data_IF_540845366792
#
_entry.id   IF_540845366792
#
_cell.length_a   1.000
_cell.length_b   1.000
_cell.length_c   1.000
_cell.angle_alpha   90.00
_cell.angle_beta   90.00
_cell.angle_gamma   90.00
#
_symmetry.space_group_name_H-M   'P 1'
#
loop_
_entity.id
_entity.type
_entity.pdbx_description
1 polymer ?
#
# COMPACT_ATOMS: atom_id res chain seq x y z
N UNK A 1 -13.16 -1.09 33.20
CA UNK A 1 -13.45 0.13 32.11
C UNK A 1 -12.91 1.72 32.37
N UNK A 2 -11.88 1.97 31.76
CA UNK A 2 -11.57 3.23 32.40
C UNK A 2 -12.12 4.46 31.49
N UNK A 3 -12.26 5.64 31.89
CA UNK A 3 -12.72 7.06 31.35
C UNK A 3 -11.82 7.29 29.98
N UNK A 4 -10.85 6.48 30.01
CA UNK A 4 -10.03 6.58 28.45
C UNK A 4 -10.65 6.03 27.55
N UNK A 5 -10.75 5.07 27.98
CA UNK A 5 -11.61 3.81 27.32
C UNK A 5 -12.58 4.23 26.40
N UNK A 6 -13.38 4.44 27.44
CA UNK A 6 -14.78 5.17 26.72
C UNK A 6 -14.48 6.55 25.47
N UNK A 7 -13.57 7.28 25.61
CA UNK A 7 -13.67 8.64 25.29
C UNK A 7 -12.68 7.65 23.96
N UNK A 8 -11.85 7.03 23.71
CA UNK A 8 -11.82 6.53 22.46
C UNK A 8 -12.74 5.10 21.62
N UNK A 9 -13.58 4.32 21.89
CA UNK A 9 -14.43 4.12 22.12
C UNK A 9 -15.46 5.12 20.97
N UNK A 10 -15.86 6.04 21.87
CA UNK A 10 -16.91 6.91 21.42
C UNK A 10 -16.46 7.65 20.38
N UNK A 11 -14.78 8.23 20.41
CA UNK A 11 -14.20 8.87 18.97
C UNK A 11 -14.03 7.40 17.86
N UNK A 12 -13.98 5.92 17.87
CA UNK A 12 -14.31 5.39 16.78
C UNK A 12 -15.61 5.26 16.64
N UNK A 13 -16.77 5.36 17.43
CA UNK A 13 -18.11 5.09 16.74
C UNK A 13 -18.38 6.23 16.63
N UNK A 14 -17.78 8.07 16.46
CA UNK A 14 -17.91 8.93 15.66
C UNK A 14 -17.43 8.90 14.65
N UNK A 15 -16.49 8.07 14.10
CA UNK A 15 -15.55 7.67 13.12
C UNK A 15 -16.23 6.83 12.36
N UNK A 16 -17.00 5.91 12.34
CA UNK A 16 -17.75 4.93 12.12
C UNK A 16 -19.09 5.75 11.57
N UNK A 17 -19.62 6.61 12.55
CA UNK A 17 -21.11 7.00 11.80
C UNK A 17 -20.68 8.14 10.85
N UNK A 18 -19.81 9.20 11.08
CA UNK A 18 -19.22 9.77 9.68
C UNK A 18 -18.78 9.45 8.57
N UNK A 19 -18.43 8.18 8.96
CA UNK A 19 -18.07 6.99 7.52
C UNK A 19 -19.23 6.32 6.87
N UNK A 20 -20.58 5.86 7.77
CA UNK A 20 -21.51 5.78 6.82
C UNK A 20 -22.41 6.39 6.44
N UNK A 21 -22.30 7.84 7.09
CA UNK A 21 -23.14 9.08 6.13
C UNK A 21 -22.49 9.30 4.98
N UNK A 22 -20.73 10.01 4.77
CA UNK A 22 -20.43 9.40 3.81
C UNK A 22 -20.64 8.51 3.02
N UNK A 23 -20.97 7.37 2.89
CA UNK A 23 -20.99 6.19 2.47
C UNK A 23 -22.56 6.27 1.56
N UNK A 24 -23.40 6.58 2.63
CA UNK A 24 -24.87 6.87 2.25
C UNK A 24 -25.30 7.98 1.82
N UNK A 25 -24.51 9.37 1.50
CA UNK A 25 -24.34 10.01 0.91
C UNK A 25 -24.13 10.00 -0.52
N UNK A 26 -23.15 8.74 -0.89
CA UNK A 26 -22.57 8.76 -2.12
C UNK A 26 -23.47 7.99 -2.90
N UNK A 27 -24.38 7.00 -2.51
CA UNK A 27 -25.17 6.07 -2.94
C UNK A 27 -26.34 7.04 -3.55
N UNK A 28 -26.61 8.27 -3.01
CA UNK A 28 -27.81 9.19 -3.31
C UNK A 28 -27.22 10.33 -4.14
N UNK A 29 -25.87 10.35 -4.57
CA UNK A 29 -25.17 11.57 -5.25
C UNK A 29 -24.25 11.85 -5.90
N UNK A 30 -24.84 10.65 -6.89
CA UNK A 30 -23.31 10.38 -7.97
C UNK A 30 -23.18 11.94 -9.32
N UNK A 31 -23.17 12.50 -8.77
CA UNK A 31 -22.92 13.81 -9.01
C UNK A 31 -22.05 15.00 -7.76
N UNK A 32 -22.20 15.17 -7.04
CA UNK A 32 -21.55 16.15 -6.51
C UNK A 32 -19.85 15.86 -6.01
N UNK A 33 -19.40 16.84 -6.08
CA UNK A 33 -17.85 16.88 -6.19
C UNK A 33 -17.40 16.30 -4.96
N UNK A 34 -16.45 15.84 -4.63
CA UNK A 34 -15.79 15.32 -3.08
C UNK A 34 -15.52 16.40 -2.43
N UNK A 35 -15.27 16.90 -1.29
CA UNK A 35 -14.33 17.97 -0.88
C UNK A 35 -13.21 17.15 0.02
N UNK A 36 -12.30 18.00 0.02
CA UNK A 36 -10.47 17.04 0.25
C UNK A 36 -11.04 16.77 1.94
N UNK A 37 -11.37 17.57 2.81
CA UNK A 37 -11.70 17.10 4.12
C UNK A 37 -12.87 15.67 4.49
N UNK A 38 -13.49 15.10 3.33
CA UNK A 38 -14.29 14.47 3.33
C UNK A 38 -13.10 13.05 2.84
N UNK A 39 -12.83 13.48 2.11
CA UNK A 39 -11.96 12.30 1.53
C UNK A 39 -11.02 11.81 2.19
N UNK A 40 -10.16 12.71 2.94
CA UNK A 40 -9.22 12.62 3.95
C UNK A 40 -9.77 11.76 5.44
N UNK A 41 -10.71 12.23 5.57
CA UNK A 41 -11.37 11.22 6.95
C UNK A 41 -12.15 9.94 6.63
N UNK A 42 -12.36 10.03 5.02
CA UNK A 42 -12.19 8.36 4.41
C UNK A 42 -10.80 7.32 4.67
N UNK A 43 -10.00 8.31 3.75
CA UNK A 43 -8.35 7.60 3.87
C UNK A 43 -7.85 7.25 5.35
N UNK A 44 -8.30 7.74 6.26
CA UNK A 44 -7.42 8.21 7.69
C UNK A 44 -7.62 6.78 8.28
N UNK A 45 -8.26 6.04 8.37
CA UNK A 45 -8.21 4.38 8.53
C UNK A 45 -8.88 3.66 7.32
N UNK A 46 -9.32 2.02 7.78
CA UNK A 46 -9.55 1.10 6.58
C UNK A 46 -9.82 1.04 5.85
N UNK A 47 -9.40 1.58 4.51
CA UNK A 47 -9.45 1.72 3.26
C UNK A 47 -9.16 0.50 2.25
N UNK A 48 -10.10 0.59 1.34
CA UNK A 48 -9.80 -0.44 -0.03
C UNK A 48 -9.97 0.78 -1.07
N UNK A 49 -9.44 -0.10 -2.55
CA UNK A 49 -10.46 0.44 -3.97
C UNK A 49 -11.35 0.74 -3.99
N UNK A 50 -11.83 -0.41 -3.47
CA UNK A 50 -13.84 -0.42 -3.69
C UNK A 50 -14.28 0.56 -2.98
N UNK A 51 -13.53 1.11 -1.99
CA UNK A 51 -14.29 1.64 -1.23
C UNK A 51 -14.03 3.67 -1.61
N UNK A 52 -12.53 3.74 -1.64
CA UNK A 52 -12.53 4.76 -1.72
C UNK A 52 -11.85 5.53 -2.94
N UNK A 53 -12.16 4.37 -3.92
CA UNK A 53 -12.02 5.26 -5.54
C UNK A 53 -12.70 6.02 -6.42
N UNK A 54 -13.52 5.87 -5.99
CA UNK A 54 -14.63 7.13 -6.99
C UNK A 54 -14.38 8.09 -5.96
N UNK A 55 -14.47 8.59 -4.13
CA UNK A 55 -14.51 9.96 -3.75
C UNK A 55 -12.78 10.27 -3.95
N UNK A 56 -11.64 9.64 -4.73
CA UNK A 56 -10.84 10.31 -4.70
C UNK A 56 -10.84 10.88 -5.84
N UNK A 57 -11.27 9.94 -6.81
CA UNK A 57 -11.80 10.40 -8.48
C UNK A 57 -12.49 11.56 -8.77
N UNK A 58 -13.76 11.77 -7.62
CA UNK A 58 -14.59 12.95 -7.68
C UNK A 58 -14.33 14.07 -7.04
N UNK A 59 -12.78 13.94 -6.71
CA UNK A 59 -12.02 15.26 -5.91
C UNK A 59 -11.77 15.80 -6.69
N UNK A 60 -12.20 17.25 -7.55
CA UNK A 60 -12.15 18.23 -8.29
C UNK A 60 -10.80 18.84 -7.45
N UNK A 61 -9.28 18.98 -8.14
CA UNK A 61 -8.15 19.59 -7.17
C UNK A 61 -7.17 19.16 -8.52
N UNK A 62 -6.99 20.21 -9.23
CA UNK A 62 -5.32 20.37 -10.25
C UNK A 62 -4.38 19.96 -9.54
N UNK A 63 -3.37 19.52 -10.34
CA UNK A 63 -2.46 19.07 -9.47
C UNK A 63 -1.43 20.18 -9.96
N UNK A 64 -0.68 20.97 -8.85
CA UNK A 64 0.05 22.76 -9.08
C UNK A 64 1.32 22.13 -8.88
N UNK A 65 2.15 22.65 -9.70
CA UNK A 65 3.53 22.32 -9.58
C UNK A 65 4.22 23.91 -8.43
N UNK A 66 4.90 23.68 -7.95
CA UNK A 66 4.92 24.60 -6.89
C UNK A 66 6.81 25.06 -7.01
N UNK A 67 7.08 26.07 -7.48
CA UNK A 67 8.84 26.28 -7.52
C UNK A 67 9.19 27.30 -6.82
N UNK A 68 8.31 27.78 -5.83
CA UNK A 68 8.53 28.48 -4.69
C UNK A 68 9.13 28.13 -3.27
N UNK A 69 10.56 28.74 -2.72
CA UNK A 69 11.37 28.40 -1.36
C UNK A 69 10.14 27.88 -0.69
N UNK A 70 10.04 26.93 0.52
CA UNK A 70 8.87 26.69 1.45
C UNK A 70 9.59 27.84 2.76
N UNK A 71 8.26 28.52 3.35
CA UNK A 71 8.82 29.31 4.44
C UNK A 71 7.77 28.98 4.93
N UNK A 72 7.91 28.63 6.74
CA UNK A 72 6.77 28.53 7.83
C UNK A 72 6.94 29.68 8.57
N UNK A 73 5.50 30.35 8.81
CA UNK A 73 5.14 31.54 9.75
C UNK A 73 3.84 31.07 10.05
N UNK A 74 3.31 32.19 10.86
CA UNK A 74 1.88 32.15 12.44
C UNK A 74 1.26 32.69 10.97
N UNK A 75 -0.03 32.65 11.76
CA UNK A 75 -1.40 33.52 11.08
C UNK A 75 -0.75 34.94 11.04
N UNK A 76 -1.31 35.91 9.87
CA UNK A 76 -1.26 37.41 10.34
C UNK A 76 -2.59 37.69 10.80
N UNK A 77 -2.45 38.94 11.32
CA UNK A 77 -4.02 39.69 11.97
C UNK A 77 -5.03 39.63 11.29
N UNK A 78 -6.04 38.68 11.37
CA UNK A 78 -7.56 38.83 10.87
C UNK A 78 -7.00 37.87 9.31
N UNK A 79 -6.17 37.34 9.03
CA UNK A 79 -6.06 36.49 8.20
C UNK A 79 -7.00 35.09 8.30
N UNK A 80 -7.76 35.13 7.40
CA UNK A 80 -8.29 33.45 6.84
C UNK A 80 -7.47 32.56 6.81
N UNK A 81 -8.68 31.70 7.43
CA UNK A 81 -7.55 30.23 6.86
C UNK A 81 -7.49 29.59 5.72
N UNK A 82 -6.26 29.44 5.33
CA UNK A 82 -5.74 29.35 3.77
C UNK A 82 -6.97 27.97 2.87
N UNK A 83 -7.39 28.45 1.82
CA UNK A 83 -7.92 27.65 1.12
C UNK A 83 -7.63 26.81 0.01
N UNK A 84 -7.46 25.56 0.30
CA UNK A 84 -6.46 24.75 -0.80
C UNK A 84 -7.20 24.88 -2.19
N UNK A 85 -5.90 24.99 -3.32
CA UNK A 85 -6.24 25.63 -4.78
C UNK A 85 -6.31 24.47 -5.72
N UNK A 86 -5.20 23.35 -5.37
CA UNK A 86 -4.92 22.29 -6.26
C UNK A 86 -4.24 21.14 -5.42
N UNK A 87 -3.45 20.22 -5.58
CA UNK A 87 -2.91 19.23 -5.36
C UNK A 87 -1.29 19.77 -5.87
N UNK A 88 -0.30 19.56 -4.71
CA UNK A 88 1.22 19.89 -4.82
C UNK A 88 1.95 18.87 -4.18
N UNK A 89 3.36 18.77 -5.30
CA UNK A 89 3.81 17.13 -4.81
C UNK A 89 3.90 16.84 -3.83
N UNK A 90 4.54 15.33 -3.76
CA UNK A 90 4.04 14.91 -2.40
C UNK A 90 5.47 15.03 -1.79
N UNK A 91 6.81 15.39 -2.36
CA UNK A 91 8.02 15.39 -1.96
C UNK A 91 7.93 17.09 -0.93
N UNK A 92 6.84 18.50 -1.74
CA UNK A 92 7.03 19.00 -1.13
C UNK A 92 5.91 19.32 0.18
N UNK A 93 4.76 18.96 0.39
CA UNK A 93 3.83 18.59 1.06
C UNK A 93 5.14 17.79 2.26
N UNK A 94 5.99 16.87 1.77
CA UNK A 94 6.58 15.78 2.92
C UNK A 94 7.50 17.16 4.00
N UNK A 95 8.27 17.84 2.95
CA UNK A 95 9.50 19.26 3.62
C UNK A 95 8.36 20.04 3.95
N UNK A 96 6.92 20.40 4.27
CA UNK A 96 6.36 21.40 5.13
C UNK A 96 6.25 20.65 6.14
N UNK A 97 5.49 19.49 6.04
CA UNK A 97 5.10 18.81 7.22
C UNK A 97 5.53 18.86 8.71
N UNK A 98 7.11 18.05 7.23
CA UNK A 98 8.54 18.20 8.84
C UNK A 98 9.10 19.22 8.92
N UNK A 99 9.09 20.43 8.03
CA UNK A 99 9.29 21.69 8.95
C UNK A 99 8.88 22.42 9.48
N UNK A 100 7.22 21.83 9.75
CA UNK A 100 6.21 22.73 10.77
C UNK A 100 6.51 21.81 12.22
N UNK A 101 6.37 20.40 12.13
CA UNK A 101 6.38 19.52 12.85
C UNK A 101 8.50 20.13 13.66
N UNK A 102 8.87 20.64 12.73
CA UNK A 102 10.23 20.77 13.59
C UNK A 102 10.12 21.80 14.35
N UNK A 103 9.32 22.71 14.40
CA UNK A 103 8.80 24.22 15.28
C UNK A 103 8.30 23.70 16.66
N UNK A 104 7.59 22.64 16.58
CA UNK A 104 7.12 22.28 17.73
C UNK A 104 5.67 23.03 18.15
N UNK A 105 5.45 23.77 16.89
CA UNK A 105 4.23 24.50 16.74
C UNK A 105 3.28 24.14 15.73
N UNK A 106 2.44 23.28 15.65
CA UNK A 106 1.33 22.63 14.59
C UNK A 106 0.38 23.98 14.02
N UNK A 107 -0.02 25.01 14.69
CA UNK A 107 -0.47 26.05 14.31
C UNK A 107 0.22 27.01 13.41
N UNK A 108 1.49 26.55 13.14
CA UNK A 108 2.24 27.59 11.89
C UNK A 108 1.93 26.58 10.39
N UNK A 109 1.62 28.18 9.41
CA UNK A 109 1.70 27.61 7.80
C UNK A 109 2.85 27.64 6.99
N UNK A 110 2.56 26.54 5.75
CA UNK A 110 3.60 26.41 5.47
C UNK A 110 3.06 27.69 3.94
N UNK A 111 4.17 28.19 3.42
CA UNK A 111 4.00 29.06 2.39
C UNK A 111 4.56 28.83 1.81
N UNK A 112 4.50 29.11 0.16
CA UNK A 112 5.33 29.33 -1.12
C UNK A 112 4.89 30.58 -1.99
N UNK A 113 5.40 31.07 -2.47
CA UNK A 113 5.45 32.37 -3.13
C UNK A 113 4.31 32.11 -4.14
N UNK A 114 4.12 30.89 -5.06
CA UNK A 114 3.54 30.46 -6.28
C UNK A 114 2.52 29.62 -5.56
N UNK A 115 2.23 29.36 -4.63
CA UNK A 115 1.26 28.32 -4.18
C UNK A 115 0.41 29.60 -3.23
N UNK A 116 0.72 29.97 -2.61
CA UNK A 116 -0.03 30.15 -0.55
C UNK A 116 0.11 29.79 0.54
N UNK A 117 -0.80 29.78 0.90
CA UNK A 117 -0.50 28.98 2.31
C UNK A 117 -1.31 27.86 2.57
N UNK A 118 -0.45 26.82 3.38
CA UNK A 118 -1.45 25.65 4.07
C UNK A 118 -1.33 25.47 5.10
N UNK A 119 -2.16 25.08 5.82
CA UNK A 119 -1.78 24.17 7.40
C UNK A 119 -1.39 23.12 7.57
N UNK A 120 -0.98 22.50 8.57
CA UNK A 120 -0.69 20.98 8.83
C UNK A 120 -1.86 20.27 8.37
N UNK A 121 -3.06 20.31 8.86
CA UNK A 121 -4.20 19.30 8.20
C UNK A 121 -4.63 18.96 6.73
N UNK A 122 -4.05 20.39 6.24
CA UNK A 122 -4.60 20.07 4.62
C UNK A 122 -3.32 19.62 4.19
N UNK A 123 -2.19 19.68 4.61
CA UNK A 123 -0.94 18.95 3.84
C UNK A 123 -1.44 17.38 4.39
N UNK A 124 -2.04 17.06 5.31
CA UNK A 124 -1.89 15.94 5.66
C UNK A 124 -2.71 14.90 5.04
N UNK A 125 -4.25 15.78 4.59
CA UNK A 125 -5.27 15.64 4.10
C UNK A 125 -4.63 15.58 2.46
N UNK A 126 -3.97 16.13 2.12
CA UNK A 126 -3.14 16.17 0.78
C UNK A 126 -2.43 15.23 0.36
N UNK A 127 -1.53 14.91 1.30
CA UNK A 127 -0.62 13.50 0.80
C UNK A 127 -1.59 12.27 1.05
N UNK A 128 -2.39 12.30 2.13
CA UNK A 128 -3.34 11.15 1.94
C UNK A 128 -3.97 10.75 0.51
N UNK A 129 -4.35 11.95 0.31
CA UNK A 129 -5.03 11.49 -1.53
C UNK A 129 -4.23 11.00 -2.83
N UNK A 130 -3.08 11.74 -2.17
CA UNK A 130 -1.86 11.15 -3.49
C UNK A 130 -1.69 9.85 -2.98
N UNK A 131 -0.81 9.23 -2.00
CA UNK A 131 -0.71 8.34 -1.22
C UNK A 131 -1.80 6.95 -1.66
N UNK A 132 -3.14 7.53 -1.41
CA UNK A 132 -4.39 6.91 -2.10
C UNK A 132 -3.95 6.70 -3.65
N UNK A 133 -3.82 7.72 -4.11
CA UNK A 133 -4.05 7.39 -5.69
C UNK A 133 -2.81 6.84 -5.77
N UNK A 134 -1.66 6.80 -5.70
CA UNK A 134 -0.07 5.98 -6.16
C UNK A 134 -1.07 4.13 -5.23
N UNK A 135 -1.42 4.04 -4.27
CA UNK A 135 -1.78 3.00 -4.11
C UNK A 135 -2.93 2.28 -4.91
N UNK A 136 -3.75 3.12 -5.73
CA UNK A 136 -5.06 2.59 -6.39
C UNK A 136 -3.92 2.01 -7.91
N UNK A 137 -2.95 2.92 -8.24
CA UNK A 137 -1.95 2.68 -9.60
C UNK A 137 -1.80 1.29 -9.47
N UNK A 138 -1.43 1.12 -8.22
CA UNK A 138 -0.56 -0.45 -7.97
C UNK A 138 -1.24 -1.54 -8.04
N UNK A 139 -2.75 -1.35 -7.65
CA UNK A 139 -3.97 -1.97 -7.46
C UNK A 139 -4.28 -2.64 -9.19
N UNK A 140 -4.45 -1.13 -9.77
CA UNK A 140 -4.80 -1.81 -11.56
C UNK A 140 -3.59 -1.90 -12.25
N UNK A 141 -2.00 -1.87 -11.61
CA UNK A 141 -1.29 -2.80 -12.12
C UNK A 141 -1.68 -4.22 -11.72
N UNK A 142 -1.91 -4.45 -11.13
CA UNK A 142 -2.05 -6.07 -10.22
C UNK A 142 -3.30 -6.40 -11.16
N UNK A 143 -4.71 -5.63 -11.51
CA UNK A 143 -5.89 -6.14 -11.77
C UNK A 143 -5.04 -6.59 -13.70
N UNK A 144 -4.34 -5.68 -14.29
CA UNK A 144 -3.98 -5.90 -15.55
C UNK A 144 -3.42 -7.13 -15.75
N UNK A 145 -2.48 -7.71 -14.44
CA UNK A 145 -1.44 -8.59 -14.36
C UNK A 145 -2.31 -10.21 -14.50
N UNK A 146 -3.54 -9.72 -13.37
CA UNK A 146 -4.39 -11.26 -13.12
C UNK A 146 -5.16 -11.07 -14.57
N UNK A 147 -5.39 -9.89 -15.32
CA UNK A 147 -6.17 -10.18 -16.50
C UNK A 147 -5.19 -11.42 -17.45
N UNK A 148 -3.84 -10.67 -17.77
CA UNK A 148 -2.74 -11.21 -18.42
C UNK A 148 -2.21 -12.69 -18.64
N UNK A 149 -2.19 -13.40 -17.09
CA UNK A 149 -1.25 -14.13 -16.67
C UNK A 149 -2.54 -15.24 -16.98
N UNK A 150 -1.69 -16.58 -18.02
CA UNK A 150 -2.08 -17.63 -17.91
C UNK A 150 -1.50 -18.65 -16.94
N UNK A 151 -2.59 -20.05 -16.05
CA UNK A 151 -1.85 -20.66 -15.51
C UNK A 151 -3.05 -21.85 -15.89
N UNK A 152 -2.36 -23.41 -15.60
CA UNK A 152 -3.17 -24.15 -16.23
C UNK A 152 -3.75 -24.86 -14.66
N UNK A 153 -4.80 -25.21 -14.46
CA UNK A 153 -5.30 -25.84 -12.95
C UNK A 153 -4.56 -26.93 -12.84
N UNK A 154 -3.84 -27.44 -13.13
CA UNK A 154 -3.13 -28.90 -13.89
C UNK A 154 -1.72 -28.50 -13.20
N UNK A 155 -1.32 -27.42 -13.07
CA UNK A 155 -0.45 -27.00 -12.70
C UNK A 155 -0.49 -26.24 -10.97
N UNK A 156 -1.23 -26.60 -10.83
CA UNK A 156 -1.83 -25.94 -8.86
C UNK A 156 -1.46 -27.08 -8.39
N UNK A 157 -0.35 -27.49 -7.95
CA UNK A 157 0.39 -28.40 -7.11
C UNK A 157 -0.06 -27.98 -4.84
N UNK A 158 -0.22 -29.23 -4.36
CA UNK A 158 -0.69 -28.80 -2.60
C UNK A 158 0.93 -27.91 -2.61
N UNK A 159 1.33 -27.19 -1.51
CA UNK A 159 -0.41 -26.97 -0.85
C UNK A 159 -1.62 -26.09 -1.33
N UNK A 160 -1.26 -25.83 -2.63
CA UNK A 160 -2.13 -24.50 -2.91
C UNK A 160 -3.41 -25.24 -3.69
N UNK A 161 -3.73 -26.47 -3.50
CA UNK A 161 -5.15 -26.96 -4.05
C UNK A 161 -6.06 -26.13 -3.34
N UNK A 162 -5.96 -25.60 -2.33
CA UNK A 162 -7.44 -24.76 -2.13
C UNK A 162 -7.47 -23.53 -2.74
N UNK A 163 -6.71 -23.19 -3.80
CA UNK A 163 -6.84 -22.06 -4.83
C UNK A 163 -7.21 -22.98 -6.00
N UNK A 164 -7.45 -24.28 -6.54
CA UNK A 164 -7.75 -24.57 -7.76
C UNK A 164 -9.37 -24.26 -8.17
N UNK A 165 -10.22 -23.65 -7.28
CA UNK A 165 -11.48 -23.20 -7.74
C UNK A 165 -11.72 -21.62 -8.20
N UNK A 166 -10.79 -21.11 -7.45
CA UNK A 166 -10.65 -19.50 -7.00
C UNK A 166 -10.30 -19.03 -8.98
N UNK A 167 -10.98 -18.37 -9.45
CA UNK A 167 -11.54 -17.94 -10.70
C UNK A 167 -10.69 -16.14 -10.67
N UNK A 168 -10.14 -16.17 -11.86
CA UNK A 168 -9.76 -14.75 -11.99
C UNK A 168 -10.30 -13.29 -11.34
N UNK A 169 -11.83 -13.40 -11.13
CA UNK A 169 -12.75 -12.54 -10.68
C UNK A 169 -13.04 -12.31 -9.24
N UNK A 170 -12.50 -13.55 -8.67
CA UNK A 170 -12.40 -13.52 -7.01
C UNK A 170 -10.98 -13.08 -6.96
N UNK A 171 -9.59 -13.28 -7.72
CA UNK A 171 -8.99 -12.82 -7.48
C UNK A 171 -8.61 -11.26 -7.52
N UNK A 172 -9.50 -10.43 -8.70
CA UNK A 172 -9.61 -9.14 -8.59
C UNK A 172 -10.34 -8.65 -7.81
N UNK A 173 -11.18 -9.44 -7.03
CA UNK A 173 -12.11 -8.78 -6.36
C UNK A 173 -11.42 -8.50 -4.71
N UNK A 174 -10.58 -9.49 -4.33
CA UNK A 174 -9.64 -9.60 -3.36
C UNK A 174 -8.50 -8.57 -3.54
N UNK A 175 -8.30 -8.29 -4.64
CA UNK A 175 -7.11 -7.27 -4.80
C UNK A 175 -8.01 -5.88 -4.73
N UNK A 176 -9.26 -5.93 -5.15
CA UNK A 176 -9.48 -4.40 -4.80
C UNK A 176 -10.32 -3.64 -3.15
N UNK A 177 -10.62 -5.42 -2.57
CA UNK A 177 -10.89 -5.13 -1.20
C UNK A 177 -9.57 -5.15 -0.26
N UNK A 178 -8.47 -5.15 -0.60
CA UNK A 178 -7.06 -5.28 -0.14
C UNK A 178 -7.41 -3.82 0.63
N UNK A 179 -6.69 -3.80 2.43
CA UNK A 179 -6.42 -2.79 2.77
C UNK A 179 -5.15 -2.03 2.18
N UNK A 180 -5.42 -0.88 2.04
CA UNK A 180 -4.43 -0.23 1.38
C UNK A 180 -3.61 0.79 2.54
N UNK A 181 -5.04 1.14 3.86
CA UNK A 181 -4.03 1.95 4.89
C UNK A 181 -2.37 1.27 5.13
N UNK A 182 -2.34 0.21 5.27
CA UNK A 182 -0.76 -0.50 5.95
C UNK A 182 0.11 -0.73 4.51
N UNK A 183 1.29 -0.17 4.80
CA UNK A 183 2.51 -0.67 3.41
C UNK A 183 2.83 -2.49 3.82
N UNK A 184 1.61 -3.17 3.87
CA UNK A 184 1.65 -4.52 3.86
C UNK A 184 1.92 -5.35 2.86
N UNK A 185 2.88 -4.69 2.12
CA UNK A 185 3.98 -5.42 0.51
C UNK A 185 4.68 -6.39 1.26
N UNK A 186 4.57 -7.73 0.85
CA UNK A 186 5.55 -8.71 1.34
C UNK A 186 7.21 -7.92 1.09
N UNK A 187 7.74 -7.56 2.29
CA UNK A 187 9.11 -8.03 2.15
C UNK A 187 9.34 -9.06 2.00
N UNK A 188 11.45 -9.04 1.02
CA UNK A 188 11.72 -10.03 1.08
C UNK A 188 12.03 -11.04 2.46
N UNK A 189 12.17 -10.46 3.14
CA UNK A 189 12.60 -10.84 4.92
C UNK A 189 11.41 -11.79 5.11
N UNK A 190 10.01 -11.32 4.81
CA UNK A 190 8.65 -12.04 5.20
C UNK A 190 8.56 -13.29 4.26
N UNK A 191 8.99 -12.83 2.92
CA UNK A 191 8.78 -14.10 2.05
C UNK A 191 9.69 -15.57 2.45
N UNK A 192 10.87 -14.96 2.26
CA UNK A 192 12.03 -15.55 3.03
C UNK A 192 12.16 -16.50 4.14
N UNK A 193 10.89 -15.76 5.49
CA UNK A 193 10.71 -16.48 6.53
C UNK A 193 10.03 -17.26 6.34
N UNK A 194 8.87 -17.11 5.70
CA UNK A 194 7.69 -17.82 5.09
C UNK A 194 8.59 -19.69 4.78
N UNK A 195 8.98 -18.97 3.64
CA UNK A 195 9.49 -20.29 2.63
C UNK A 195 10.11 -21.26 3.41
N UNK A 196 11.17 -21.02 4.64
CA UNK A 196 11.61 -21.17 5.69
C UNK A 196 10.88 -22.27 6.78
N UNK A 197 10.27 -21.55 6.94
CA UNK A 197 9.41 -21.91 8.24
C UNK A 197 7.93 -23.33 7.42
N UNK A 198 7.96 -22.96 5.65
CA UNK A 198 7.34 -23.90 5.07
C UNK A 198 8.38 -25.28 4.98
N UNK A 199 9.43 -24.77 4.50
CA UNK A 199 10.84 -25.88 4.14
C UNK A 199 10.83 -26.92 5.60
N UNK A 200 11.07 -26.31 6.97
CA UNK A 200 10.77 -27.22 8.09
C UNK A 200 9.65 -28.17 8.66
N UNK A 201 8.27 -27.46 7.94
CA UNK A 201 7.19 -28.75 7.88
C UNK A 201 6.80 -29.33 7.43
N UNK A 202 7.39 -29.02 5.83
CA UNK A 202 7.64 -29.89 5.00
C UNK A 202 8.88 -31.24 5.08
N UNK A 203 9.54 -31.17 5.44
CA UNK A 203 10.95 -31.77 5.79
C UNK A 203 10.26 -33.32 6.13
N UNK A 204 9.12 -33.62 6.55
CA UNK A 204 8.48 -34.88 7.09
C UNK A 204 7.50 -35.28 5.82
N UNK A 205 7.58 -34.86 4.57
CA UNK A 205 7.31 -35.38 3.26
C UNK A 205 7.91 -35.19 2.08
N UNK A 206 9.51 -34.97 1.94
CA UNK A 206 10.26 -34.80 1.22
C UNK A 206 10.75 -33.92 1.95
N UNK A 207 12.44 -34.11 0.77
CA UNK A 207 13.40 -32.80 0.78
C UNK A 207 13.15 -31.81 0.14
N UNK A 208 13.09 -30.79 0.89
CA UNK A 208 12.80 -29.53 0.08
C UNK A 208 14.27 -28.25 0.03
N UNK A 209 14.54 -27.99 -0.73
CA UNK A 209 15.48 -26.35 -0.83
C UNK A 209 14.84 -25.60 -1.01
N UNK A 210 15.39 -24.27 -0.30
CA UNK A 210 14.88 -22.99 -0.73
C UNK A 210 15.60 -22.37 -2.15
N UNK A 211 15.21 -21.32 -2.44
CA UNK A 211 16.22 -20.09 -2.98
C UNK A 211 16.05 -19.26 -2.46
N UNK A 212 16.72 -18.19 -2.27
CA UNK A 212 16.77 -16.74 -1.23
C UNK A 212 16.04 -15.75 -3.00
N UNK A 213 15.35 -15.22 -2.46
CA UNK A 213 14.75 -14.49 -3.41
C UNK A 213 15.88 -13.44 -3.71
N UNK A 214 16.54 -12.45 -3.36
CA UNK A 214 17.86 -12.42 -3.79
C UNK A 214 18.69 -12.85 -4.74
N UNK A 215 18.65 -14.22 -4.95
CA UNK A 215 19.52 -15.15 -5.90
C UNK A 215 19.66 -14.20 -7.20
N UNK A 216 17.76 -14.12 -7.61
CA UNK A 216 17.91 -13.30 -9.00
C UNK A 216 18.08 -11.87 -8.72
N UNK A 217 18.86 -11.20 -7.94
CA UNK A 217 19.18 -10.04 -8.06
C UNK A 217 20.62 -9.76 -8.34
N UNK A 218 21.36 -10.96 -8.44
CA UNK A 218 22.69 -11.37 -8.37
C UNK A 218 23.25 -11.23 -9.14
N UNK A 219 23.83 -10.10 -9.82
CA UNK A 219 24.58 -10.46 -10.81
C UNK A 219 26.40 -11.70 -11.17
N UNK A 220 26.79 -11.69 -9.90
CA UNK A 220 28.01 -12.58 -9.95
C UNK A 220 27.63 -14.29 -9.75
N UNK A 221 28.00 -15.42 -10.87
CA UNK A 221 27.52 -16.81 -10.90
C UNK A 221 27.72 -17.55 -9.58
N UNK A 222 29.61 -17.01 -9.03
CA UNK A 222 30.03 -17.47 -7.61
C UNK A 222 29.09 -16.84 -6.45
N UNK A 223 28.24 -16.19 -6.52
CA UNK A 223 27.49 -15.40 -5.07
C UNK A 223 26.30 -15.93 -5.42
N UNK A 224 25.86 -16.03 -6.70
CA UNK A 224 24.63 -17.21 -6.99
C UNK A 224 24.53 -18.12 -6.70
N UNK A 225 25.46 -19.06 -6.73
CA UNK A 225 25.64 -20.26 -6.49
C UNK A 225 26.17 -20.73 -4.52
N UNK A 226 26.23 -19.47 -3.92
CA UNK A 226 26.69 -19.26 -2.42
C UNK A 226 25.03 -19.17 -1.87
N UNK A 227 24.46 -18.26 -2.11
CA UNK A 227 23.11 -18.09 -1.89
C UNK A 227 22.18 -19.19 -1.70
N UNK A 228 22.03 -19.93 -3.57
CA UNK A 228 21.36 -21.00 -3.46
C UNK A 228 21.64 -21.87 -2.63
N UNK A 229 22.87 -22.43 -2.00
CA UNK A 229 23.40 -23.45 -1.60
C UNK A 229 23.17 -23.40 -0.10
N UNK A 230 22.86 -21.66 0.74
CA UNK A 230 22.92 -21.42 1.78
C UNK A 230 21.44 -22.08 2.55
N UNK A 231 20.18 -22.19 1.71
CA UNK A 231 19.15 -22.73 2.11
C UNK A 231 18.69 -23.83 1.34
N UNK A 232 19.79 -24.44 1.24
CA UNK A 232 19.34 -26.06 0.74
C UNK A 232 19.56 -25.96 -0.87
N UNK A 233 19.22 -25.32 -2.06
CA UNK A 233 18.83 -25.38 -2.51
C UNK A 233 19.44 -26.65 -3.76
N UNK A 234 21.13 -26.16 -3.48
CA UNK A 234 21.78 -27.34 -4.29
C UNK A 234 22.33 -28.61 -2.97
N UNK A 235 21.60 -28.73 -2.59
CA UNK A 235 21.51 -30.51 -1.39
C UNK A 235 21.41 -31.35 -2.74
N UNK A 236 21.70 -32.12 -2.83
CA UNK A 236 21.72 -33.50 -3.55
C UNK A 236 20.45 -34.33 -3.17
N UNK A 237 20.26 -34.39 -1.87
CA UNK A 237 19.52 -34.90 -1.07
C UNK A 237 18.31 -34.41 -1.26
N UNK A 238 18.09 -33.41 -1.62
CA UNK A 238 16.65 -32.50 -1.66
C UNK A 238 15.75 -32.76 -2.69
N UNK A 239 15.05 -33.27 -3.12
CA UNK A 239 13.92 -33.95 -4.65
C UNK A 239 13.49 -32.99 -4.85
N UNK A 240 13.27 -31.42 -4.45
CA UNK A 240 12.34 -30.38 -4.73
C UNK A 240 12.98 -29.14 -4.14
N UNK A 241 12.98 -28.03 -5.43
CA UNK A 241 12.91 -26.55 -5.02
C UNK A 241 12.14 -25.47 -4.97
N UNK A 242 11.57 -24.89 -4.02
CA UNK A 242 10.71 -23.46 -3.75
C UNK A 242 11.39 -22.76 -4.06
N UNK A 243 11.04 -21.72 -4.92
CA UNK A 243 11.57 -20.57 -4.80
C UNK A 243 10.51 -19.07 -5.14
N UNK A 244 10.98 -18.13 -4.27
CA UNK A 244 9.92 -16.49 -5.10
C UNK A 244 11.16 -15.53 -5.63
N UNK A 245 10.83 -15.00 -6.31
CA UNK A 245 11.06 -13.77 -7.37
C UNK A 245 9.73 -12.88 -7.21
N UNK A 246 10.99 -11.53 -6.85
CA UNK A 246 10.17 -10.23 -7.09
C UNK A 246 10.37 -9.97 -8.41
N UNK A 247 8.94 -9.81 -9.08
CA UNK A 247 9.63 -9.25 -10.27
C UNK A 247 8.93 -7.59 -10.70
N UNK A 248 9.49 -6.26 -10.27
CA UNK A 248 9.20 -5.35 -10.64
C UNK A 248 8.22 -5.12 -8.85
N UNK A 249 7.30 -5.08 -8.96
CA UNK A 249 6.40 -5.00 -7.81
C UNK A 249 5.43 -6.24 -7.40
N UNK A 250 6.09 -7.69 -7.83
CA UNK A 250 5.22 -8.73 -7.92
C UNK A 250 5.99 -9.92 -7.37
N UNK A 251 5.18 -10.48 -6.43
CA UNK A 251 5.90 -11.84 -6.12
C UNK A 251 5.20 -12.95 -6.89
N UNK A 252 6.15 -13.94 -7.09
CA UNK A 252 5.92 -15.35 -7.87
C UNK A 252 6.42 -16.06 -7.23
N UNK A 253 6.16 -17.46 -6.97
CA UNK A 253 6.44 -18.58 -6.63
C UNK A 253 6.67 -19.67 -7.52
N UNK A 254 7.72 -20.46 -7.48
CA UNK A 254 7.79 -21.76 -8.32
C UNK A 254 8.27 -22.49 -7.84
N UNK A 255 7.94 -23.90 -8.40
CA UNK A 255 8.49 -24.98 -7.63
C UNK A 255 9.33 -25.67 -9.17
N UNK A 256 10.53 -26.26 -8.88
CA UNK A 256 11.05 -27.21 -9.56
C UNK A 256 11.32 -28.57 -8.70
N UNK A 257 10.65 -29.62 -9.82
CA UNK A 257 11.39 -31.09 -9.43
C UNK A 257 12.44 -31.43 -9.58
N UNK A 258 13.38 -31.70 -9.17
CA UNK A 258 14.94 -32.17 -9.37
C UNK A 258 14.94 -33.82 -9.74
N UNK A 259 15.41 -34.02 -11.26
CA UNK A 259 15.89 -35.19 -12.00
C UNK A 259 16.49 -35.83 -10.60
N UNK A 260 15.24 -37.33 -10.81
CA UNK A 260 16.61 -38.57 -9.91
C UNK A 260 17.41 -38.93 -10.75
#
# INVERSE_FOLDING_TARGET
MTRREKRRQAGVKQLQEARELVLKDRDDKKAQKSRLDDVAVLLEGHYSMDIAKAAVDTLDLEDIEVYGSLSVRPYHVGQRAPKVRGLIRLDKINEAISAIRATGNEKLLANWLDYGSATLDQLEAMSSVLEARNRFQLVHFTLDWIERVQWQIKDVQPPFIDLIDKTKQEYKKTATAMRLDKNLWLHTSSTISAMLALKSMYSTGGAVGVVNPSYHELAGLRSRKRTAGEYGAMNPTNDRIIAAICIDHHWVAYVVDKPK
#
